data_IF_930198820972
#
_entry.id   IF_930198820972
#
_cell.length_a   1.000
_cell.length_b   1.000
_cell.length_c   1.000
_cell.angle_alpha   90.00
_cell.angle_beta   90.00
_cell.angle_gamma   90.00
#
_symmetry.space_group_name_H-M   'P 1'
#
loop_
_entity.id
_entity.type
_entity.pdbx_description
1 polymer ?
#
# COMPACT_ATOMS: atom_id res chain seq x y z
N UNK A 1 -8.81 -9.57 -46.89
CA UNK A 1 -7.75 -10.69 -46.53
C UNK A 1 -6.25 -9.66 -46.14
N UNK A 2 -5.94 -9.24 -44.83
CA UNK A 2 -5.47 -10.57 -43.95
C UNK A 2 -5.56 -9.86 -42.58
N UNK A 3 -5.82 -10.97 -41.20
CA UNK A 3 -5.92 -10.23 -40.22
C UNK A 3 -4.66 -10.74 -39.59
N UNK A 4 -4.19 -10.07 -39.11
CA UNK A 4 -2.95 -9.74 -38.14
C UNK A 4 -3.29 -10.02 -36.42
N UNK A 5 -2.85 -11.47 -36.26
CA UNK A 5 -3.35 -12.20 -34.87
C UNK A 5 -2.12 -11.44 -34.24
N UNK A 6 -2.45 -10.90 -33.08
CA UNK A 6 -2.22 -10.95 -31.95
C UNK A 6 -1.83 -12.24 -31.22
N UNK A 7 -0.52 -12.40 -30.82
CA UNK A 7 -0.13 -14.01 -30.18
C UNK A 7 0.27 -12.80 -28.91
N UNK A 8 -0.61 -12.95 -27.69
CA UNK A 8 -0.64 -11.87 -26.72
C UNK A 8 -0.41 -13.58 -25.39
N UNK A 9 0.61 -14.40 -25.09
CA UNK A 9 0.98 -15.49 -24.39
C UNK A 9 2.28 -14.95 -23.81
N UNK A 10 2.67 -14.16 -22.53
CA UNK A 10 3.87 -14.32 -21.74
C UNK A 10 3.88 -14.74 -20.88
N UNK A 11 4.38 -15.96 -20.39
CA UNK A 11 3.93 -16.55 -18.89
C UNK A 11 4.97 -15.48 -18.05
N UNK A 12 5.10 -15.18 -17.34
CA UNK A 12 5.09 -14.03 -15.74
C UNK A 12 6.69 -14.62 -15.74
N UNK A 13 7.95 -14.64 -16.18
CA UNK A 13 8.93 -14.73 -15.75
C UNK A 13 9.78 -13.86 -14.65
N UNK A 14 10.90 -14.05 -14.00
CA UNK A 14 11.46 -13.73 -12.77
C UNK A 14 11.80 -11.98 -12.84
N UNK A 15 11.60 -11.51 -14.28
CA UNK A 15 12.36 -10.37 -14.65
C UNK A 15 10.49 -9.47 -14.29
N UNK A 16 9.88 -10.08 -14.13
CA UNK A 16 8.27 -9.17 -14.05
C UNK A 16 7.90 -8.66 -12.84
N UNK A 17 9.01 -9.69 -11.77
CA UNK A 17 8.40 -9.61 -10.25
C UNK A 17 9.31 -8.70 -9.78
N UNK A 18 10.51 -8.80 -10.03
CA UNK A 18 11.92 -7.89 -9.62
C UNK A 18 10.98 -6.15 -10.03
N UNK A 19 10.77 -6.20 -11.67
CA UNK A 19 10.11 -4.95 -12.13
C UNK A 19 8.88 -5.18 -11.45
N UNK A 20 8.21 -5.51 -10.80
CA UNK A 20 6.94 -5.03 -9.99
C UNK A 20 6.85 -4.08 -8.90
N UNK A 21 7.91 -4.40 -8.74
CA UNK A 21 8.47 -3.51 -7.42
C UNK A 21 9.46 -2.10 -8.37
N UNK A 22 10.25 -2.08 -8.96
CA UNK A 22 10.83 -1.30 -9.81
C UNK A 22 10.14 -0.33 -10.69
N UNK A 23 9.23 -0.68 -11.90
CA UNK A 23 8.81 -0.36 -12.80
C UNK A 23 7.05 -0.17 -12.26
N UNK A 24 6.37 0.28 -11.63
CA UNK A 24 5.17 1.32 -11.42
C UNK A 24 5.63 2.39 -11.62
N UNK A 25 6.61 2.80 -12.68
CA UNK A 25 7.07 3.91 -12.94
C UNK A 25 7.39 4.73 -14.53
N UNK A 26 6.79 3.73 -15.13
CA UNK A 26 6.66 4.29 -16.58
C UNK A 26 5.70 5.78 -17.27
N UNK A 27 4.57 5.32 -16.38
CA UNK A 27 3.32 6.54 -17.06
C UNK A 27 2.57 7.58 -16.00
N UNK A 28 3.46 7.68 -14.74
CA UNK A 28 2.78 8.34 -13.69
C UNK A 28 3.43 9.47 -13.83
N UNK A 29 3.51 10.66 -14.43
CA UNK A 29 3.62 11.94 -14.33
C UNK A 29 3.07 12.41 -13.26
N UNK A 30 3.39 12.67 -12.13
CA UNK A 30 2.73 13.33 -11.13
C UNK A 30 4.52 13.67 -9.94
N UNK A 31 4.39 15.09 -9.91
CA UNK A 31 5.34 15.60 -9.33
C UNK A 31 4.74 15.41 -7.94
N UNK A 32 5.94 14.86 -7.19
CA UNK A 32 6.14 14.69 -5.88
C UNK A 32 6.17 13.41 -5.08
N UNK A 33 6.07 11.84 -5.80
CA UNK A 33 6.51 11.02 -5.20
C UNK A 33 7.99 10.35 -5.31
N UNK A 34 8.44 10.66 -3.92
CA UNK A 34 10.41 10.37 -4.77
C UNK A 34 10.12 8.85 -3.40
N UNK A 35 10.15 7.94 -4.62
CA UNK A 35 10.75 6.52 -3.80
C UNK A 35 12.07 6.98 -3.81
N UNK A 36 12.52 6.42 -2.67
CA UNK A 36 13.52 6.54 -2.11
C UNK A 36 13.85 4.61 -1.99
N UNK A 37 14.77 4.38 -2.81
CA UNK A 37 15.34 3.07 -2.77
C UNK A 37 16.90 3.28 -2.23
N UNK A 38 17.12 3.12 -1.21
CA UNK A 38 17.80 2.52 -0.16
C UNK A 38 18.32 1.74 0.56
N UNK A 39 19.21 1.43 1.71
CA UNK A 39 18.94 -0.32 2.79
C UNK A 39 17.85 -0.12 3.51
N UNK A 40 16.74 -0.66 2.53
CA UNK A 40 15.43 -0.86 3.25
C UNK A 40 15.49 -2.00 4.63
N UNK A 41 16.12 -2.41 5.02
CA UNK A 41 16.93 -3.03 6.53
C UNK A 41 15.72 -2.13 7.64
N UNK A 42 16.54 -0.56 7.87
CA UNK A 42 15.93 -0.08 9.18
C UNK A 42 13.97 0.37 9.29
N UNK A 43 14.00 0.36 7.70
CA UNK A 43 12.51 0.84 7.77
C UNK A 43 11.24 -0.02 7.64
N UNK A 44 11.58 -1.26 7.56
CA UNK A 44 11.15 -2.81 7.49
C UNK A 44 11.26 -2.95 9.44
N UNK A 45 12.56 -2.88 9.71
CA UNK A 45 12.71 -3.23 11.16
C UNK A 45 11.29 -2.49 11.84
N UNK A 46 11.33 -1.09 11.65
CA UNK A 46 10.42 0.09 12.38
C UNK A 46 8.66 -0.71 12.16
N UNK A 47 8.64 -0.89 10.76
CA UNK A 47 7.28 -1.57 10.90
C UNK A 47 6.88 -2.39 11.23
N UNK A 48 7.95 -3.27 11.48
CA UNK A 48 7.85 -4.63 12.41
C UNK A 48 7.54 -4.36 13.53
N UNK A 49 8.18 -3.44 14.21
CA UNK A 49 8.28 -3.25 15.88
C UNK A 49 7.03 -2.35 16.41
N UNK A 50 6.05 -1.70 14.89
CA UNK A 50 4.92 -1.30 15.21
C UNK A 50 3.73 -1.93 14.44
N UNK A 51 4.05 -2.97 13.66
CA UNK A 51 2.68 -3.86 13.00
C UNK A 51 3.46 -5.20 13.66
N UNK A 52 3.61 -5.85 14.95
CA UNK A 52 3.99 -7.27 14.82
C UNK A 52 3.23 -8.56 14.19
N UNK A 53 2.53 -8.24 14.57
CA UNK A 53 1.26 -9.00 13.73
C UNK A 53 0.75 -8.87 12.45
N UNK A 54 1.36 -7.84 12.01
CA UNK A 54 0.63 -7.55 10.24
C UNK A 54 1.56 -8.33 9.82
N UNK A 55 1.06 -8.23 8.41
CA UNK A 55 1.72 -9.09 7.23
C UNK A 55 1.69 -8.13 6.44
N UNK A 56 2.34 -7.80 5.18
CA UNK A 56 2.82 -7.28 3.94
C UNK A 56 3.66 -7.66 2.79
N UNK A 57 3.53 -7.46 1.78
CA UNK A 57 4.81 -7.83 0.82
C UNK A 57 5.32 -6.60 0.06
N UNK A 58 5.00 -5.15 0.65
CA UNK A 58 5.40 -4.40 -0.06
C UNK A 58 5.07 -2.54 0.57
N UNK A 59 6.19 -2.17 0.17
CA UNK A 59 6.25 -1.06 1.36
C UNK A 59 6.15 0.25 0.68
N UNK A 60 5.26 1.14 0.75
CA UNK A 60 5.39 2.13 0.49
C UNK A 60 6.08 3.58 1.07
N UNK A 61 7.20 4.59 0.28
CA UNK A 61 7.30 5.67 1.29
C UNK A 61 6.94 6.96 0.11
N UNK A 62 6.37 7.65 0.77
CA UNK A 62 5.38 9.04 0.23
C UNK A 62 6.07 10.33 0.79
N UNK A 63 6.79 11.05 0.37
CA UNK A 63 6.95 12.58 0.77
C UNK A 63 5.70 13.20 0.75
N UNK A 64 5.34 14.03 1.47
CA UNK A 64 4.02 14.70 1.60
C UNK A 64 2.66 14.29 1.04
N UNK A 65 2.21 13.19 0.96
CA UNK A 65 1.17 12.68 0.51
C UNK A 65 -0.02 13.51 0.20
N UNK A 66 -0.34 13.74 -0.88
CA UNK A 66 -2.19 14.74 -1.18
C UNK A 66 -3.25 13.57 -1.47
N UNK A 67 -3.56 12.56 -0.71
CA UNK A 67 -4.07 11.38 -1.19
C UNK A 67 -5.84 11.71 -0.27
N UNK A 68 -6.45 12.55 -1.73
CA UNK A 68 -8.02 12.54 -1.46
C UNK A 68 -8.98 11.20 -0.72
N UNK A 69 -10.26 10.72 -1.11
CA UNK A 69 -11.11 10.11 -0.95
C UNK A 69 -10.67 8.88 -1.72
N UNK A 70 -10.23 8.12 -1.68
CA UNK A 70 -10.14 6.73 -1.88
C UNK A 70 -10.15 5.44 -1.72
N UNK A 71 -10.22 4.35 -2.06
CA UNK A 71 -10.03 2.83 -1.97
C UNK A 71 -8.83 2.44 -2.50
N UNK A 72 -7.97 1.84 -1.88
CA UNK A 72 -6.77 0.60 -2.38
C UNK A 72 -7.12 -0.50 -3.36
N UNK A 73 -8.44 -0.24 -4.14
CA UNK A 73 -8.66 -1.41 -4.81
C UNK A 73 -7.80 -2.47 -5.32
N UNK A 74 -6.42 -2.37 -5.59
CA UNK A 74 -5.88 -3.01 -5.94
C UNK A 74 -5.02 -4.13 -5.09
N UNK A 75 -5.37 -3.90 -3.65
CA UNK A 75 -4.79 -4.36 -2.67
C UNK A 75 -5.58 -5.50 -2.70
N UNK A 76 -5.00 -6.87 -1.62
CA UNK A 76 -5.97 -7.89 -1.39
C UNK A 76 -7.04 -7.88 -0.64
N UNK A 77 -8.22 -7.97 -0.82
CA UNK A 77 -9.20 -8.01 0.27
C UNK A 77 -8.68 -9.01 1.55
N UNK A 78 -9.45 -8.70 2.39
CA UNK A 78 -9.38 -9.12 3.91
C UNK A 78 -7.86 -9.18 4.41
N UNK A 79 -6.85 -8.21 3.35
CA UNK A 79 -6.01 -7.91 4.17
C UNK A 79 -5.55 -6.38 4.59
N UNK A 80 -4.86 -6.16 5.64
CA UNK A 80 -4.92 -4.56 6.48
C UNK A 80 -4.38 -4.19 5.74
N UNK A 81 -3.81 -2.65 5.02
CA UNK A 81 -2.73 -1.67 4.97
C UNK A 81 -2.66 -1.01 5.76
N UNK A 82 -1.29 -0.97 6.22
CA UNK A 82 -0.79 -0.02 7.66
C UNK A 82 0.07 0.83 7.40
N UNK A 83 -0.30 1.96 8.24
CA UNK A 83 0.26 3.55 7.77
C UNK A 83 0.89 3.80 8.87
N UNK A 84 1.89 4.79 8.74
CA UNK A 84 2.76 5.17 10.09
C UNK A 84 3.21 6.62 9.29
N UNK A 85 3.05 7.81 9.99
CA UNK A 85 3.26 9.45 9.67
C UNK A 85 4.43 9.28 10.29
N UNK A 86 5.53 10.31 9.89
CA UNK A 86 6.93 10.52 10.50
C UNK A 86 7.27 12.08 9.51
N UNK A 87 8.16 12.55 10.79
CA UNK A 87 8.70 13.71 10.36
C UNK A 87 8.42 15.15 10.95
N UNK A 88 8.52 16.43 10.75
CA UNK A 88 8.13 17.56 11.53
C UNK A 88 6.93 18.13 11.07
N UNK A 89 6.24 17.69 10.94
CA UNK A 89 4.98 17.99 10.01
C UNK A 89 3.30 18.25 11.54
N UNK A 90 2.51 18.83 10.79
CA UNK A 90 1.23 19.35 11.59
C UNK A 90 -0.02 18.99 10.52
N UNK A 91 -0.88 18.65 11.10
CA UNK A 91 -2.23 17.94 10.68
C UNK A 91 -1.99 16.53 9.75
N UNK A 92 -2.17 16.04 9.09
CA UNK A 92 -1.81 14.96 8.23
C UNK A 92 -2.65 13.70 9.06
N UNK A 93 -3.72 13.96 9.70
CA UNK A 93 -4.22 12.47 10.17
C UNK A 93 -5.14 11.78 8.85
N UNK A 94 -5.50 10.80 9.17
CA UNK A 94 -6.01 9.80 8.43
C UNK A 94 -7.28 9.61 8.50
N UNK A 95 -8.36 9.76 7.80
CA UNK A 95 -9.65 9.67 7.90
C UNK A 95 -10.20 8.33 7.32
N UNK A 96 -10.57 7.22 8.08
CA UNK A 96 -11.30 5.96 7.41
C UNK A 96 -12.64 6.00 7.82
N UNK A 97 -13.15 5.32 6.76
CA UNK A 97 -14.25 4.85 6.65
C UNK A 97 -14.40 4.01 8.14
N UNK A 98 -15.85 4.36 8.57
CA UNK A 98 -15.97 3.29 10.54
C UNK A 98 -17.37 3.52 10.09
N UNK A 99 -17.98 2.99 10.36
CA UNK A 99 -19.75 2.56 10.37
C UNK A 99 -20.12 3.35 11.62
N UNK A 100 -19.58 3.01 13.06
CA UNK A 100 -19.25 3.65 14.12
C UNK A 100 -18.77 5.03 14.33
N UNK A 101 -17.81 5.39 13.44
CA UNK A 101 -17.40 6.71 12.97
C UNK A 101 -18.25 8.04 13.02
N UNK A 102 -17.62 8.91 14.02
CA UNK A 102 -18.16 10.31 14.32
C UNK A 102 -18.11 11.26 13.46
N UNK A 103 -17.17 11.12 12.35
CA UNK A 103 -17.03 12.29 11.19
C UNK A 103 -17.48 11.89 10.20
N UNK A 104 -18.17 12.35 9.14
CA UNK A 104 -18.27 12.15 7.59
C UNK A 104 -17.45 12.88 6.88
N UNK A 105 -17.50 11.85 5.05
CA UNK A 105 -17.07 12.31 4.63
C UNK A 105 -17.93 12.25 3.30
N UNK A 106 -17.59 13.02 1.88
CA UNK A 106 -18.48 12.83 0.93
C UNK A 106 -17.79 11.81 -0.65
N UNK A 107 -18.24 10.76 -0.44
CA UNK A 107 -17.54 10.11 -1.51
C UNK A 107 -18.71 9.72 -2.59
N UNK A 108 -19.40 10.56 -3.28
CA UNK A 108 -20.99 10.25 -4.18
C UNK A 108 -22.19 10.39 -3.20
N UNK A 109 -21.79 9.49 -1.64
CA UNK A 109 -23.24 9.17 -0.87
C UNK A 109 -21.85 10.00 0.26
N UNK A 110 -22.92 10.07 1.56
CA UNK A 110 -22.46 10.19 3.19
C UNK A 110 -22.18 9.68 3.36
N UNK A 111 -20.87 9.08 3.92
CA UNK A 111 -20.03 8.05 4.51
C UNK A 111 -19.33 8.26 5.65
N UNK A 112 -19.49 7.53 6.68
CA UNK A 112 -19.30 7.73 8.18
C UNK A 112 -18.29 6.96 8.08
N UNK A 113 -17.18 7.72 9.40
CA UNK A 113 -15.99 7.32 9.72
C UNK A 113 -15.37 8.31 10.77
N UNK A 114 -13.92 7.94 10.68
CA UNK A 114 -13.40 8.79 12.11
C UNK A 114 -11.89 9.36 11.90
N UNK A 115 -11.18 9.77 12.24
CA UNK A 115 -10.31 10.42 11.69
C UNK A 115 -9.15 10.51 13.36
N UNK A 116 -7.95 9.03 12.78
CA UNK A 116 -6.88 9.09 13.25
C UNK A 116 -5.68 9.72 13.01
N UNK A 117 -5.20 9.93 14.15
CA UNK A 117 -3.84 10.20 14.27
C UNK A 117 -2.75 9.49 13.86
N UNK A 118 -2.12 9.19 12.82
CA UNK A 118 -0.97 8.31 12.27
C UNK A 118 1.27 9.11 12.37
N UNK A 119 0.82 10.27 12.94
CA UNK A 119 2.11 10.67 13.48
C UNK A 119 2.78 10.02 14.46
N UNK A 120 3.67 8.84 13.76
CA UNK A 120 4.42 8.12 14.86
C UNK A 120 3.49 6.99 15.84
N UNK A 121 2.52 7.30 15.43
CA UNK A 121 1.19 5.70 15.74
C UNK A 121 0.67 5.06 14.42
N UNK A 122 0.94 3.89 14.78
CA UNK A 122 0.47 2.69 13.78
C UNK A 122 -1.03 3.00 13.35
N UNK A 123 -1.39 3.39 12.12
CA UNK A 123 -2.62 2.96 11.87
C UNK A 123 -2.58 1.39 10.92
N UNK A 124 -3.71 0.90 11.18
CA UNK A 124 -4.58 -0.11 9.79
C UNK A 124 -5.41 0.36 9.48
N UNK A 125 -5.96 0.03 8.27
CA UNK A 125 -6.87 0.52 7.16
C UNK A 125 -7.16 -0.72 6.28
N UNK A 126 -8.48 -1.38 6.77
CA UNK A 126 -9.05 -2.15 5.23
C UNK A 126 -9.30 -1.65 3.80
N UNK A 127 -8.16 -1.97 3.56
CA UNK A 127 -8.16 -1.71 1.93
C UNK A 127 -9.46 -1.03 0.68
N UNK A 128 -10.53 -2.10 1.43
CA UNK A 128 -11.71 -1.64 0.54
C UNK A 128 -12.50 -1.00 1.03
N UNK A 129 -12.57 -0.41 2.10
CA UNK A 129 -12.78 1.04 2.97
C UNK A 129 -12.39 2.05 2.67
N UNK A 130 -12.81 3.15 2.55
CA UNK A 130 -12.52 4.41 1.99
C UNK A 130 -11.66 5.14 3.19
N UNK A 131 -11.12 5.74 2.04
CA UNK A 131 -9.74 6.89 3.55
C UNK A 131 -9.18 7.74 2.63
N UNK A 132 -8.75 9.02 3.74
CA UNK A 132 -8.04 9.89 2.77
C UNK A 132 -6.79 10.81 3.84
N UNK A 133 -5.99 11.26 3.41
CA UNK A 133 -5.32 12.23 4.05
C UNK A 133 -5.51 13.58 4.31
N UNK A 134 -5.88 14.21 6.00
CA UNK A 134 -6.04 15.03 5.88
C UNK A 134 -5.03 16.35 5.49
N UNK A 135 -5.32 17.47 4.92
CA UNK A 135 -4.24 18.37 4.75
C UNK A 135 -2.97 18.52 5.74
N UNK A 136 -1.95 18.69 4.87
CA UNK A 136 -0.99 18.98 6.36
C UNK A 136 0.11 19.82 5.55
N UNK A 137 1.24 20.47 6.88
CA UNK A 137 2.28 21.16 6.64
C UNK A 137 3.36 20.78 7.11
N UNK A 138 4.53 21.45 6.69
CA UNK A 138 5.92 20.74 7.09
C UNK A 138 6.40 19.42 5.99
N UNK A 139 7.07 18.68 6.60
CA UNK A 139 8.02 17.54 6.23
C UNK A 139 7.14 16.26 6.71
N UNK A 140 5.99 16.20 5.94
CA UNK A 140 5.58 14.36 5.73
C UNK A 140 5.89 13.33 5.31
N UNK A 141 6.21 12.63 6.29
CA UNK A 141 6.86 11.05 5.60
C UNK A 141 5.64 10.32 5.99
N UNK A 142 4.80 9.25 5.12
CA UNK A 142 4.32 8.64 5.18
C UNK A 142 4.72 7.13 4.62
N UNK A 143 4.68 6.37 5.27
CA UNK A 143 5.33 4.79 5.13
C UNK A 143 3.79 3.89 5.16
N UNK A 144 3.46 3.47 4.11
CA UNK A 144 2.89 2.49 4.02
C UNK A 144 3.29 1.44 3.49
N UNK A 145 2.62 0.22 4.58
CA UNK A 145 2.56 -1.52 3.67
C UNK A 145 1.48 -2.19 3.62
N UNK A 146 1.34 -2.97 2.86
CA UNK A 146 -0.09 -3.53 1.91
C UNK A 146 0.54 -4.64 1.05
N UNK A 147 -0.36 -5.48 1.39
CA UNK A 147 -0.44 -6.83 0.12
C UNK A 147 -0.88 -6.27 -1.51
N UNK A 148 -0.55 -6.37 -2.65
CA UNK A 148 -0.88 -6.03 -4.05
C UNK A 148 -1.71 -7.44 -3.86
N UNK A 149 -2.98 -7.29 -4.71
CA UNK A 149 -3.65 -8.71 -5.23
C UNK A 149 -2.56 -9.42 -6.07
N UNK A 150 -2.09 -9.41 -7.07
CA UNK A 150 -1.05 -9.16 -7.40
C UNK A 150 -0.17 -10.81 -6.51
N UNK A 151 0.04 -10.63 -5.47
CA UNK A 151 0.88 -11.49 -4.72
C UNK A 151 -0.02 -12.82 -4.55
N UNK A 152 -1.51 -13.10 -4.88
CA UNK A 152 -2.27 -14.17 -5.03
C UNK A 152 -1.72 -15.12 -5.91
N UNK A 153 -1.05 -14.54 -7.01
CA UNK A 153 -0.21 -15.68 -8.09
C UNK A 153 1.10 -15.01 -8.10
N UNK A 154 1.84 -14.64 -7.08
CA UNK A 154 3.24 -14.49 -6.92
C UNK A 154 3.65 -16.44 -6.77
N UNK A 155 4.96 -16.93 -7.38
CA UNK A 155 5.47 -17.90 -7.67
C UNK A 155 6.42 -18.25 -6.02
N UNK A 156 6.61 -19.42 -5.46
CA UNK A 156 6.96 -19.95 -4.65
C UNK A 156 8.21 -19.19 -4.56
N UNK A 157 9.54 -18.92 -5.62
CA UNK A 157 10.61 -18.68 -5.54
C UNK A 157 10.74 -16.90 -5.42
N UNK A 158 9.07 -16.23 -5.58
CA UNK A 158 9.33 -14.68 -5.67
C UNK A 158 8.82 -14.80 -4.19
N UNK A 159 7.67 -15.39 -3.37
CA UNK A 159 7.82 -15.47 -1.45
C UNK A 159 9.05 -15.75 -1.10
N UNK A 160 9.78 -16.64 -1.02
CA UNK A 160 10.85 -17.13 -0.79
C UNK A 160 12.26 -16.05 -0.96
N UNK A 161 11.80 -15.31 -1.99
CA UNK A 161 13.19 -13.87 -1.78
C UNK A 161 12.27 -13.06 -1.07
N UNK A 162 11.30 -12.38 -0.85
CA UNK A 162 10.44 -11.62 -0.11
C UNK A 162 11.01 -12.22 1.43
N UNK A 163 9.94 -13.61 2.01
CA UNK A 163 10.95 -13.91 3.40
C UNK A 163 12.15 -14.03 3.49
N UNK A 164 13.19 -14.18 2.72
CA UNK A 164 14.80 -13.63 2.85
C UNK A 164 15.05 -12.41 2.94
N UNK A 165 14.08 -11.54 2.26
CA UNK A 165 14.42 -10.03 2.61
C UNK A 165 13.61 -9.57 3.74
N UNK A 166 12.53 -10.38 4.34
CA UNK A 166 12.40 -10.55 5.97
C UNK A 166 11.12 -9.56 6.11
N UNK A 167 9.96 -9.84 5.01
CA UNK A 167 9.10 -9.91 4.95
C UNK A 167 8.00 -10.13 5.49
N UNK A 168 7.45 -9.96 6.37
CA UNK A 168 6.21 -10.91 7.37
C UNK A 168 5.07 -11.37 6.16
N UNK A 169 5.12 -12.40 5.25
CA UNK A 169 4.21 -12.73 4.58
C UNK A 169 2.68 -12.94 5.09
N UNK A 170 2.13 -12.44 4.23
CA UNK A 170 0.54 -13.52 4.49
C UNK A 170 0.27 -14.91 4.26
N UNK A 171 -0.44 -16.02 5.28
CA UNK A 171 -0.49 -17.03 4.97
C UNK A 171 -1.86 -16.62 3.67
N UNK A 172 -1.49 -17.30 2.26
CA UNK A 172 -2.48 -17.74 1.75
C UNK A 172 -2.93 -18.93 1.77
N UNK A 173 -4.37 -18.76 1.76
CA UNK A 173 -5.02 -19.98 2.31
C UNK A 173 -5.32 -21.02 0.81
N UNK A 174 -5.08 -21.96 0.74
CA UNK A 174 -5.21 -23.07 -0.23
C UNK A 174 -6.34 -22.93 -0.51
N UNK A 175 -7.04 -22.45 -1.51
CA UNK A 175 -8.73 -22.42 -2.29
C UNK A 175 -9.42 -22.01 -3.08
N UNK A 176 -8.82 -19.88 -3.16
CA UNK A 176 -9.58 -19.20 -4.00
C UNK A 176 -9.00 -18.95 -5.47
N UNK A 177 -9.03 -19.84 -6.09
CA UNK A 177 -9.04 -19.65 -7.48
C UNK A 177 -10.48 -18.86 -7.95
#
# INVERSE_FOLDING_TARGET
MESARRNTTQEPSEANLVRLLDLWSADWKHRGRTRAVGPGLRRRERLRSRFPNGSWTSIAALFNPRMGLHRDIQNMAGHLNHALALGDDTGGRVWIEDDDGDSTALGGRELRGKWLDMHDKPVSVDARRYHMVEPHEGSMWALAAYVPQAYARASEQHRQALREAGFPLPLLEKGSV
#
